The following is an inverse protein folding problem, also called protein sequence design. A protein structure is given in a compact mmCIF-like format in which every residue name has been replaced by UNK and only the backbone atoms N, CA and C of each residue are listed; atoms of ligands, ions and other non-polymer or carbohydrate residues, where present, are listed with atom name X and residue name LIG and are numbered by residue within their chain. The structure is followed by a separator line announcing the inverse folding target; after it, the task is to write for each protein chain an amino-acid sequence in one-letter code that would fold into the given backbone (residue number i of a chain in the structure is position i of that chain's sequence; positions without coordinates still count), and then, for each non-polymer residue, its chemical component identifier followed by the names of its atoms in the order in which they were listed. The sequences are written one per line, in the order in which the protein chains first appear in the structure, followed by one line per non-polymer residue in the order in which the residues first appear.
data_IF_725686059308
#
_entry.id   IF_725686059308
#
_cell.length_a   1.000
_cell.length_b   1.000
_cell.length_c   1.000
_cell.angle_alpha   90.00
_cell.angle_beta   90.00
_cell.angle_gamma   90.00
#
_symmetry.space_group_name_H-M   'P 1'
#
loop_
_entity.id
_entity.type
_entity.pdbx_description
1 polymer ?
#
# COMPACT_ATOMS: atom_id res chain seq x y z
N UNK A 1 2.66 -15.37 9.27
CA UNK A 1 2.24 -14.62 9.99
C UNK A 1 2.69 -13.09 9.87
N UNK A 2 3.90 -13.29 10.87
CA UNK A 2 4.79 -12.00 11.60
C UNK A 2 6.00 -12.11 10.86
N UNK A 3 6.57 -12.66 9.33
CA UNK A 3 7.41 -12.52 8.47
C UNK A 3 7.03 -11.75 7.70
N UNK A 4 5.64 -11.79 7.15
CA UNK A 4 4.91 -11.11 5.81
C UNK A 4 5.02 -9.64 6.38
N UNK A 5 4.49 -9.38 7.69
CA UNK A 5 3.76 -7.82 7.92
C UNK A 5 5.33 -7.44 8.12
N UNK A 6 6.03 -7.90 8.70
CA UNK A 6 7.66 -7.25 8.43
C UNK A 6 8.10 -6.67 7.45
N UNK A 7 8.66 -7.45 6.08
CA UNK A 7 8.85 -7.68 4.94
C UNK A 7 8.02 -6.18 4.68
N UNK A 8 6.72 -6.35 4.68
CA UNK A 8 5.47 -5.33 4.05
C UNK A 8 6.14 -4.15 4.70
N UNK A 9 6.38 -4.38 6.21
CA UNK A 9 6.84 -2.71 6.55
C UNK A 9 8.44 -2.16 6.37
N UNK A 10 9.41 -2.66 6.28
CA UNK A 10 10.15 -2.84 5.21
C UNK A 10 10.38 -2.02 3.98
N UNK A 11 9.50 -2.72 3.30
CA UNK A 11 9.19 -2.38 2.07
C UNK A 11 7.82 -0.36 1.54
N UNK A 12 7.31 -0.72 2.47
CA UNK A 12 6.73 0.65 2.77
C UNK A 12 7.24 1.41 3.22
N UNK A 13 8.87 1.42 4.18
CA UNK A 13 9.48 2.08 4.46
C UNK A 13 10.92 2.92 3.40
N UNK A 14 10.75 1.73 2.35
CA UNK A 14 11.51 2.42 1.67
C UNK A 14 11.48 3.19 0.46
N UNK A 15 10.79 3.02 -0.03
CA UNK A 15 9.69 4.05 -1.51
C UNK A 15 8.78 5.43 -0.82
N UNK A 16 9.07 6.55 -1.05
CA UNK A 16 8.47 7.75 -0.99
C UNK A 16 7.60 8.17 -1.54
N UNK A 17 6.65 8.72 -1.24
CA UNK A 17 5.50 8.82 -2.40
C UNK A 17 5.18 10.38 -3.68
N UNK A 18 4.63 10.37 -4.00
CA UNK A 18 4.98 11.38 -5.17
C UNK A 18 4.87 13.01 -4.15
N UNK A 19 3.40 13.04 -3.16
CA UNK A 19 3.17 13.82 -2.36
C UNK A 19 4.75 14.02 -1.47
N UNK A 20 5.24 12.96 -1.24
CA UNK A 20 6.25 13.32 -0.13
C UNK A 20 7.52 13.64 -0.52
N UNK A 21 7.67 13.43 -1.76
CA UNK A 21 9.17 13.83 -2.55
C UNK A 21 8.79 15.14 -2.97
N UNK A 22 7.63 15.90 -3.11
CA UNK A 22 7.35 17.34 -3.60
C UNK A 22 7.20 18.30 -2.44
N UNK A 23 6.81 17.38 -0.76
CA UNK A 23 7.23 18.20 0.25
C UNK A 23 8.18 18.53 0.57
N UNK A 24 9.09 17.09 0.54
CA UNK A 24 10.72 17.37 0.65
C UNK A 24 11.14 18.36 -0.02
N UNK A 25 11.22 18.39 -1.25
CA UNK A 25 11.48 19.55 -2.15
C UNK A 25 11.45 21.02 -1.88
N UNK A 26 9.83 21.26 -1.65
CA UNK A 26 9.84 22.49 -1.37
C UNK A 26 10.14 22.77 0.27
N UNK A 27 10.33 22.08 0.64
CA UNK A 27 10.59 22.22 2.35
C UNK A 27 12.39 22.72 1.85
N UNK A 28 13.02 21.85 1.63
CA UNK A 28 14.72 21.91 0.91
C UNK A 28 14.73 23.09 0.15
N UNK A 29 13.81 23.94 -1.03
CA UNK A 29 14.06 24.86 -1.36
C UNK A 29 13.62 25.96 -0.39
N UNK A 30 12.50 25.91 0.56
CA UNK A 30 12.51 27.25 1.78
C UNK A 30 13.48 27.39 2.96
N UNK A 31 14.27 26.24 3.27
CA UNK A 31 15.03 26.06 3.69
C UNK A 31 16.32 26.72 3.54
N UNK A 32 16.88 26.69 2.26
CA UNK A 32 17.81 27.02 1.20
C UNK A 32 17.87 28.15 0.76
N UNK A 33 17.05 28.92 0.65
CA UNK A 33 16.34 30.28 0.24
C UNK A 33 16.58 30.66 2.22
N UNK A 34 16.28 30.36 3.37
CA UNK A 34 16.26 31.32 4.08
C UNK A 34 17.75 31.13 4.86
N UNK A 35 18.39 30.48 4.26
CA UNK A 35 20.00 30.49 4.95
C UNK A 35 21.21 31.77 4.09
N UNK A 36 21.30 32.35 4.79
CA UNK A 36 21.87 33.61 4.07
C UNK A 36 23.21 32.78 3.26
N UNK A 37 23.93 31.85 3.63
CA UNK A 37 25.08 30.96 2.53
C UNK A 37 24.19 30.55 1.27
N UNK A 38 22.81 29.92 0.80
CA UNK A 38 22.12 29.16 0.16
C UNK A 38 22.68 27.85 0.85
N UNK A 39 23.08 27.45 1.50
CA UNK A 39 23.65 26.11 1.81
C UNK A 39 22.63 25.72 3.57
N UNK A 40 22.19 24.60 3.00
CA UNK A 40 21.31 23.78 4.10
C UNK A 40 22.49 22.81 5.09
N UNK A 41 23.43 23.17 5.74
CA UNK A 41 23.95 22.38 7.31
C UNK A 41 23.09 21.87 7.52
N UNK A 42 23.72 20.40 7.65
CA UNK A 42 22.82 18.96 8.42
C UNK A 42 21.69 18.86 7.79
N UNK A 43 21.45 18.65 6.61
CA UNK A 43 20.04 18.58 6.20
C UNK A 43 18.85 17.65 6.42
N UNK A 44 19.56 16.36 6.86
CA UNK A 44 18.38 16.24 7.80
C UNK A 44 18.02 15.96 9.12
N UNK A 45 18.69 16.49 10.23
CA UNK A 45 18.73 17.20 11.19
C UNK A 45 17.21 18.25 10.95
N UNK A 46 17.40 19.18 10.02
CA UNK A 46 16.56 20.23 9.13
C UNK A 46 15.46 19.95 9.09
N UNK A 47 15.42 18.78 8.33
CA UNK A 47 14.38 18.51 7.30
C UNK A 47 13.46 17.53 8.60
N UNK A 48 13.87 16.46 9.40
CA UNK A 48 12.93 16.34 10.08
C UNK A 48 12.70 17.35 11.43
N UNK A 49 13.52 18.24 11.87
CA UNK A 49 12.45 19.64 12.47
C UNK A 49 11.43 19.67 11.88
N UNK A 50 11.71 20.26 10.60
CA UNK A 50 10.38 20.91 9.75
C UNK A 50 9.39 19.93 9.49
N UNK A 51 10.00 18.53 9.06
CA UNK A 51 9.04 17.34 9.06
C UNK A 51 8.68 16.38 10.24
N UNK A 52 8.42 16.66 11.22
CA UNK A 52 8.31 15.37 12.28
C UNK A 52 7.81 14.58 12.19
N UNK A 53 6.81 14.35 11.21
CA UNK A 53 5.69 13.40 11.11
C UNK A 53 6.40 12.36 9.75
N UNK A 54 7.55 12.48 9.08
CA UNK A 54 8.69 11.84 8.21
C UNK A 54 9.93 11.57 8.89
N UNK A 55 9.77 10.04 9.30
CA UNK A 55 11.09 9.51 9.81
C UNK A 55 12.49 9.66 8.82
N UNK A 56 13.34 9.59 9.77
CA UNK A 56 14.84 10.07 9.50
C UNK A 56 15.17 8.84 7.77
N UNK A 57 14.60 7.67 7.84
CA UNK A 57 15.15 6.62 6.92
C UNK A 57 14.50 7.32 5.26
N UNK A 58 13.27 8.00 5.74
CA UNK A 58 12.58 8.59 4.29
C UNK A 58 12.98 9.49 3.74
N UNK A 59 13.60 10.65 4.89
CA UNK A 59 14.38 11.60 4.70
C UNK A 59 15.71 11.24 3.96
N UNK A 60 16.71 10.41 4.47
CA UNK A 60 17.53 9.81 3.77
C UNK A 60 17.57 9.22 2.47
N UNK A 61 16.22 8.43 2.21
CA UNK A 61 16.25 8.53 0.88
C UNK A 61 15.89 9.76 -0.24
N UNK A 62 14.83 9.92 0.39
CA UNK A 62 14.21 11.35 -0.31
C UNK A 62 15.06 11.91 -0.77
N UNK A 63 16.47 12.16 0.13
CA UNK A 63 17.12 13.30 -0.08
C UNK A 63 18.39 13.10 -1.29
N UNK A 64 18.52 11.36 -1.11
CA UNK A 64 19.39 11.09 -1.84
C UNK A 64 18.98 11.03 -3.49
N UNK A 65 17.72 10.79 -3.93
CA UNK A 65 16.85 10.88 -4.80
C UNK A 65 16.64 12.75 -5.67
N UNK A 66 16.60 13.15 -4.39
CA UNK A 66 16.46 14.88 -5.19
C UNK A 66 17.94 14.92 -5.61
N UNK A 67 19.29 14.13 -5.17
CA UNK A 67 20.34 14.73 -5.27
C UNK A 67 20.52 14.15 -6.79
N UNK A 68 20.27 12.64 -6.89
CA UNK A 68 20.12 11.41 -8.13
C UNK A 68 19.75 12.40 -9.49
N UNK A 69 18.71 13.11 -9.22
CA UNK A 69 17.99 14.05 -10.31
C UNK A 69 18.31 15.22 -10.39
N UNK A 70 19.41 15.72 -9.50
CA UNK A 70 19.89 16.92 -10.08
C UNK A 70 19.35 17.95 -9.59
N UNK A 71 18.53 17.98 -8.74
CA UNK A 71 17.69 19.08 -7.56
C UNK A 71 18.51 19.45 -6.40
N UNK A 72 19.56 18.55 -6.06
CA UNK A 72 20.20 19.07 -4.85
C UNK A 72 21.58 18.71 -5.04
N UNK A 73 22.07 19.44 -4.62
CA UNK A 73 23.72 18.76 -4.91
C UNK A 73 24.51 19.28 -3.29
N UNK A 74 25.17 17.97 -2.96
CA UNK A 74 25.95 17.92 -1.65
C UNK A 74 26.77 18.68 -1.89
N UNK A 75 27.65 19.65 -0.57
CA UNK A 75 28.73 19.96 -0.24
C UNK A 75 29.85 18.98 -0.02
N UNK A 76 31.01 18.94 -0.18
CA UNK A 76 32.30 18.40 0.50
C UNK A 76 31.94 18.08 1.82
N UNK A 77 31.24 19.28 2.63
CA UNK A 77 31.56 19.35 4.08
C UNK A 77 29.56 18.24 4.58
N UNK A 78 28.84 17.91 3.48
CA UNK A 78 27.87 17.08 3.85
C UNK A 78 27.26 18.01 3.91
N UNK A 79 26.92 19.10 3.53
CA UNK A 79 25.65 20.22 3.58
C UNK A 79 24.72 19.70 1.85
N UNK A 80 24.12 20.74 1.85
CA UNK A 80 22.89 20.57 0.80
C UNK A 80 22.86 21.94 0.13
N UNK A 81 22.85 22.00 -1.25
CA UNK A 81 22.30 22.93 -2.36
C UNK A 81 21.21 22.90 -2.93
N UNK A 82 19.92 23.53 -3.13
CA UNK A 82 19.41 23.41 -3.34
C UNK A 82 19.54 23.61 -5.62
N UNK A 83 19.39 23.10 -6.43
CA UNK A 83 19.15 23.40 -7.62
C UNK A 83 17.95 23.68 -7.98
N UNK A 84 17.57 25.21 -8.94
CA UNK A 84 16.77 25.76 -9.29
C UNK A 84 16.58 25.68 -10.69
N UNK A 85 16.97 24.68 -11.86
CA UNK A 85 17.10 24.68 -13.05
C UNK A 85 15.19 24.30 -13.02
N UNK A 86 14.34 25.02 -14.25
CA UNK A 86 13.72 25.11 -14.54
C UNK A 86 13.18 23.37 -14.61
N UNK A 87 12.01 23.46 -14.90
CA UNK A 87 10.99 21.60 -15.01
C UNK A 87 11.60 21.12 -13.94
N UNK A 88 12.29 21.67 -12.43
CA UNK A 88 11.62 20.48 -11.28
C UNK A 88 10.72 20.22 -11.12
N UNK A 89 9.52 20.51 -11.15
CA UNK A 89 8.55 19.72 -10.91
C UNK A 89 8.13 18.14 -11.72
N UNK A 90 8.47 18.62 -13.78
CA UNK A 90 8.42 17.63 -14.01
C UNK A 90 9.51 16.80 -13.81
N UNK A 91 10.56 16.54 -13.13
CA UNK A 91 11.77 15.73 -12.65
C UNK A 91 11.20 14.99 -11.69
N UNK A 92 11.17 15.37 -11.01
CA UNK A 92 9.92 15.61 -9.61
C UNK A 92 9.24 13.91 -9.67
N UNK A 93 7.95 14.39 -10.49
CA UNK A 93 7.06 14.10 -10.75
C UNK A 93 7.16 12.12 -11.71
N UNK A 94 8.29 12.67 -12.97
CA UNK A 94 8.70 11.37 -13.65
C UNK A 94 10.06 10.28 -12.37
N UNK A 95 10.22 11.24 -11.69
CA UNK A 95 11.37 10.63 -10.96
C UNK A 95 10.61 9.62 -9.38
N UNK A 96 9.47 10.29 -8.90
CA UNK A 96 8.16 9.92 -8.55
C UNK A 96 7.39 8.63 -8.99
N UNK A 97 7.28 8.54 -10.17
CA UNK A 97 6.33 7.93 -11.04
C UNK A 97 6.93 6.29 -11.40
N UNK A 98 8.75 6.73 -11.59
CA UNK A 98 9.56 5.80 -11.88
C UNK A 98 9.51 4.41 -10.48
N UNK A 99 9.86 5.54 -9.43
CA UNK A 99 10.01 4.89 -8.00
C UNK A 99 8.27 4.37 -7.99
N UNK A 100 7.96 4.58 -8.08
CA UNK A 100 6.13 4.10 -7.66
C UNK A 100 5.99 3.06 -8.72
N UNK A 101 6.60 2.66 -9.55
CA UNK A 101 6.34 1.76 -10.51
C UNK A 101 7.76 0.54 -10.12
N UNK A 102 8.78 0.63 -9.52
CA UNK A 102 9.47 0.20 -8.87
C UNK A 102 9.11 -0.50 -7.34
N UNK A 103 8.29 0.05 -6.22
CA UNK A 103 7.48 -0.16 -5.82
C UNK A 103 6.64 -1.25 -5.73
N UNK A 104 6.40 -1.25 -6.58
CA UNK A 104 4.63 -2.09 -7.08
C UNK A 104 5.67 -3.54 -7.49
N UNK A 105 6.96 -3.58 -8.39
CA UNK A 105 7.24 -4.16 -8.70
C UNK A 105 7.94 -5.26 -7.49
N UNK A 106 8.57 -4.82 -6.89
CA UNK A 106 9.38 -4.94 -5.27
C UNK A 106 7.97 -5.55 -4.60
N UNK A 107 7.04 -5.07 -4.40
CA UNK A 107 5.75 -5.73 -3.55
C UNK A 107 5.02 -7.14 -4.56
N UNK A 108 5.01 -6.82 -5.71
CA UNK A 108 5.05 -8.14 -6.47
C UNK A 108 6.23 -8.98 -6.45
N UNK A 109 7.28 -9.13 -6.53
CA UNK A 109 8.39 -9.81 -5.92
C UNK A 109 8.08 -10.69 -4.92
N UNK A 110 7.88 -9.79 -3.66
CA UNK A 110 8.08 -10.13 -2.56
C UNK A 110 6.60 -11.53 -2.00
N UNK A 111 5.86 -10.68 -3.07
CA UNK A 111 4.05 -12.08 -2.89
C UNK A 111 3.91 -13.00 -3.53
N UNK A 112 5.15 -12.87 -4.65
CA UNK A 112 5.53 -14.19 -5.06
C UNK A 112 6.63 -14.61 -4.17
N UNK A 113 7.54 -14.47 -3.42
CA UNK A 113 8.32 -15.23 -2.68
C UNK A 113 7.41 -15.82 -1.59
N UNK A 114 6.66 -15.26 -0.85
CA UNK A 114 6.01 -15.29 -0.15
C UNK A 114 5.66 -16.53 -0.58
N UNK A 115 4.26 -16.39 -1.82
CA UNK A 115 3.56 -17.39 -2.34
C UNK A 115 4.56 -18.89 -2.55
N UNK A 116 5.47 -19.09 -3.26
CA UNK A 116 6.68 -20.09 -2.88
C UNK A 116 6.85 -20.43 -1.64
N UNK A 117 6.86 -19.86 -0.72
CA UNK A 117 7.25 -20.29 0.97
C UNK A 117 5.97 -20.74 1.41
N UNK A 118 4.89 -20.63 1.11
CA UNK A 118 3.45 -21.21 1.78
C UNK A 118 3.11 -21.58 1.23
N UNK A 119 3.43 -22.24 0.06
CA UNK A 119 2.48 -22.99 -0.56
C UNK A 119 2.28 -24.24 -0.71
N UNK A 120 1.56 -25.57 -1.14
CA UNK A 120 1.77 -26.86 -0.89
C UNK A 120 1.82 -27.33 -1.87
N UNK A 121 2.25 -26.58 -3.26
CA UNK A 121 2.41 -26.88 -4.64
C UNK A 121 3.89 -27.37 -4.83
N UNK A 122 4.05 -28.22 -6.04
CA UNK A 122 5.23 -28.32 -6.40
C UNK A 122 6.10 -27.24 -6.87
N UNK A 123 7.20 -27.38 -6.59
CA UNK A 123 7.92 -26.48 -5.66
C UNK A 123 8.46 -26.10 -7.37
N UNK A 124 8.76 -26.86 -8.55
CA UNK A 124 9.36 -26.93 -9.82
C UNK A 124 8.26 -26.25 -10.62
N UNK A 125 6.81 -26.51 -10.35
CA UNK A 125 5.78 -26.04 -11.31
C UNK A 125 5.71 -24.46 -11.07
N UNK A 126 5.55 -24.30 -9.80
CA UNK A 126 5.63 -23.01 -9.40
C UNK A 126 6.57 -21.83 -10.05
N UNK A 127 8.11 -22.27 -10.41
CA UNK A 127 9.08 -22.04 -10.84
C UNK A 127 8.87 -21.97 -12.24
N UNK A 128 8.49 -22.75 -13.20
CA UNK A 128 8.24 -22.90 -14.34
C UNK A 128 7.58 -21.89 -14.88
N UNK A 129 6.24 -21.92 -13.65
CA UNK A 129 5.42 -20.84 -14.09
C UNK A 129 5.71 -19.42 -14.20
N UNK A 130 6.41 -19.47 -13.02
CA UNK A 130 7.49 -18.03 -13.32
C UNK A 130 7.62 -17.89 -14.08
N UNK A 131 8.76 -18.30 -14.93
CA UNK A 131 9.63 -17.92 -15.54
C UNK A 131 8.92 -18.11 -17.17
N UNK A 132 7.88 -19.20 -17.45
CA UNK A 132 7.04 -19.05 -18.55
C UNK A 132 6.36 -17.23 -18.51
N UNK A 133 5.63 -17.19 -17.58
CA UNK A 133 4.79 -16.06 -17.52
C UNK A 133 6.10 -15.03 -17.96
N UNK A 134 6.78 -14.73 -17.51
CA UNK A 134 7.84 -13.69 -17.81
C UNK A 134 8.50 -13.70 -19.26
N UNK A 135 8.73 -14.67 -19.95
CA UNK A 135 9.03 -14.83 -21.23
C UNK A 135 7.85 -14.26 -21.85
N UNK A 136 6.58 -14.84 -21.88
CA UNK A 136 5.35 -14.08 -22.50
C UNK A 136 5.35 -12.53 -21.99
N UNK A 137 5.20 -12.46 -21.53
CA UNK A 137 5.36 -11.06 -21.30
C UNK A 137 6.55 -9.89 -22.06
N UNK A 138 7.77 -9.98 -21.78
CA UNK A 138 8.81 -10.23 -22.60
C UNK A 138 8.15 -10.51 -24.04
N UNK A 139 7.61 -11.12 -24.64
CA UNK A 139 7.57 -11.29 -26.07
C UNK A 139 6.59 -10.44 -26.60
N UNK A 140 5.26 -10.32 -25.63
CA UNK A 140 4.39 -9.55 -25.59
C UNK A 140 4.70 -7.69 -25.88
N UNK A 141 5.98 -7.74 -25.52
CA UNK A 141 6.54 -6.09 -25.67
C UNK A 141 7.98 -6.11 -26.39
N UNK A 142 8.15 -6.98 -27.45
CA UNK A 142 9.46 -6.46 -28.89
C UNK A 142 8.21 -7.01 -29.57
N UNK A 143 7.79 -5.78 -30.35
CA UNK A 143 7.10 -5.18 -31.60
C UNK A 143 8.45 -4.91 -32.56
N UNK A 144 8.46 -6.34 -33.20
CA UNK A 144 9.75 -6.09 -34.47
C UNK A 144 11.62 -5.30 -34.08
N UNK A 145 12.59 -6.99 -33.75
CA UNK A 145 13.83 -6.31 -34.74
C UNK A 145 14.65 -7.65 -34.11
N UNK A 146 15.50 -8.16 -34.94
CA UNK A 146 16.45 -9.09 -35.53
C UNK A 146 16.51 -10.21 -34.01
N UNK A 147 16.73 -11.50 -35.02
CA UNK A 147 17.07 -12.55 -33.66
C UNK A 147 18.87 -12.69 -33.75
N UNK A 148 19.03 -12.22 -32.14
CA UNK A 148 20.32 -11.96 -31.99
C UNK A 148 20.14 -13.09 -30.25
N UNK A 149 20.41 -14.15 -30.69
CA UNK A 149 20.49 -14.99 -29.37
C UNK A 149 19.06 -16.09 -29.36
N UNK A 150 19.90 -17.58 -29.90
CA UNK A 150 18.69 -18.83 -30.30
C UNK A 150 18.80 -19.06 -28.57
N UNK A 151 17.23 -18.26 -27.89
CA UNK A 151 17.40 -18.50 -26.82
C UNK A 151 15.79 -19.75 -27.03
N UNK A 152 16.45 -20.80 -27.06
CA UNK A 152 15.40 -22.12 -27.41
C UNK A 152 14.44 -20.97 -25.97
N UNK A 153 13.19 -20.89 -25.95
CA UNK A 153 11.55 -20.98 -25.36
C UNK A 153 11.83 -22.86 -23.96
N UNK A 154 12.13 -22.36 -22.84
CA UNK A 154 12.44 -23.75 -22.03
C UNK A 154 10.86 -24.23 -22.65
N UNK A 155 10.87 -25.47 -22.85
CA UNK A 155 9.70 -26.02 -23.26
C UNK A 155 9.40 -26.74 -21.38
N UNK A 156 8.42 -26.88 -21.33
CA UNK A 156 7.27 -27.47 -20.04
C UNK A 156 7.95 -28.66 -20.29
N UNK A 157 9.45 -29.16 -19.59
CA UNK A 157 9.43 -30.73 -19.47
C UNK A 157 8.72 -31.48 -18.72
N UNK A 158 7.93 -30.66 -17.70
CA UNK A 158 6.95 -31.48 -16.90
C UNK A 158 5.58 -31.63 -17.54
N UNK A 159 5.69 -30.89 -18.89
CA UNK A 159 4.22 -31.36 -19.43
C UNK A 159 2.72 -30.74 -18.57
N UNK A 160 2.94 -29.94 -17.34
CA UNK A 160 1.82 -29.19 -16.88
C UNK A 160 1.99 -30.20 -15.30
N UNK A 161 2.40 -31.40 -15.15
CA UNK A 161 2.44 -32.14 -14.14
C UNK A 161 3.53 -31.75 -12.96
N UNK A 162 3.06 -32.63 -12.04
CA UNK A 162 4.53 -32.53 -10.82
C UNK A 162 5.70 -33.29 -11.00
N UNK A 163 6.81 -32.45 -10.62
CA UNK A 163 7.65 -33.00 -10.76
C UNK A 163 8.49 -34.61 -9.94
N UNK A 164 7.75 -34.86 -8.91
CA UNK A 164 7.74 -35.93 -7.87
C UNK A 164 8.70 -35.60 -7.26
N UNK A 165 9.46 -35.19 -7.74
CA UNK A 165 11.29 -35.26 -6.95
C UNK A 165 11.32 -34.15 -5.65
N UNK A 166 10.98 -33.08 -5.59
CA UNK A 166 11.07 -31.91 -4.71
C UNK A 166 10.32 -32.03 -3.62
N UNK A 167 10.61 -31.41 -2.34
CA UNK A 167 10.37 -31.95 -1.35
C UNK A 167 8.65 -31.38 -0.96
N UNK A 168 8.57 -30.36 -1.27
CA UNK A 168 6.38 -30.33 -1.49
C UNK A 168 5.91 -31.80 -2.15
N UNK A 169 6.49 -32.37 -3.33
CA UNK A 169 5.82 -33.79 -3.70
C UNK A 169 6.12 -34.94 -3.03
N UNK A 170 7.24 -35.23 -2.61
CA UNK A 170 8.15 -36.48 -1.58
C UNK A 170 7.07 -35.83 -0.16
N UNK A 171 6.83 -34.89 0.01
CA UNK A 171 6.02 -34.75 1.92
C UNK A 171 5.23 -33.59 1.59
N UNK A 172 4.73 -33.86 0.98
CA UNK A 172 2.95 -32.50 0.80
C UNK A 172 3.25 -31.63 2.27
N UNK A 173 2.72 -30.81 2.68
CA UNK A 173 2.71 -30.19 4.01
C UNK A 173 1.32 -30.74 4.17
N UNK A 174 1.01 -31.36 5.46
CA UNK A 174 0.17 -31.47 6.05
C UNK A 174 -0.69 -30.63 6.50
N UNK A 175 -2.33 -30.25 6.20
CA UNK A 175 -2.22 -29.03 7.23
C UNK A 175 -2.43 -30.06 8.43
N UNK A 176 -2.34 -30.00 9.50
CA UNK A 176 -2.27 -30.15 10.91
C UNK A 176 -3.19 -29.16 11.30
N UNK A 177 -4.50 -29.14 11.35
CA UNK A 177 -5.67 -28.09 11.90
C UNK A 177 -4.92 -28.14 13.67
N UNK A 178 -4.52 -27.04 13.96
CA UNK A 178 -4.03 -26.73 15.09
C UNK A 178 -5.49 -26.69 16.34
N UNK A 179 -5.83 -27.05 17.44
CA UNK A 179 -6.91 -26.50 18.49
C UNK A 179 -7.28 -25.24 18.34
N UNK A 180 -6.22 -24.26 18.19
CA UNK A 180 -6.01 -22.87 18.25
C UNK A 180 -7.11 -22.17 16.80
N UNK A 181 -6.99 -23.12 15.97
CA UNK A 181 -7.56 -22.48 14.31
C UNK A 181 -8.94 -23.42 14.21
N UNK A 182 -9.21 -24.37 14.77
CA UNK A 182 -10.76 -24.82 15.54
C UNK A 182 -11.78 -23.80 15.94
N UNK A 183 -10.64 -23.14 17.09
CA UNK A 183 -11.06 -21.96 17.81
C UNK A 183 -11.52 -20.83 17.19
N UNK A 184 -10.93 -20.66 15.58
CA UNK A 184 -11.66 -19.30 14.79
C UNK A 184 -12.72 -20.66 14.37
N UNK A 185 -14.07 -20.56 14.58
CA UNK A 185 -15.06 -20.81 14.35
C UNK A 185 -15.47 -19.76 13.11
N UNK A 186 -15.53 -20.17 11.28
CA UNK A 186 -15.89 -19.03 10.77
C UNK A 186 -16.64 -18.46 11.63
N UNK A 187 -17.12 -16.71 10.93
CA UNK A 187 -17.82 -16.39 11.68
C UNK A 187 -19.37 -16.72 11.43
N UNK A 188 -20.17 -17.45 11.78
CA UNK A 188 -21.28 -17.64 11.37
C UNK A 188 -22.14 -16.52 11.28
N UNK A 189 -22.43 -16.14 10.23
CA UNK A 189 -23.00 -15.27 9.62
C UNK A 189 -23.92 -14.50 10.70
N UNK A 190 -23.11 -13.73 11.86
CA UNK A 190 -23.60 -12.41 13.06
C UNK A 190 -24.41 -11.52 12.00
N UNK A 191 -25.89 -12.13 11.81
CA UNK A 191 -26.60 -10.75 11.03
C UNK A 191 -25.72 -9.39 11.63
N UNK A 192 -25.41 -9.06 10.51
CA UNK A 192 -25.04 -7.45 10.73
C UNK A 192 -26.15 -6.16 10.38
N UNK A 193 -26.63 -5.98 11.56
CA UNK A 193 -27.87 -4.94 12.21
C UNK A 193 -27.68 -4.32 10.25
N UNK A 194 -28.95 -4.91 9.68
CA UNK A 194 -29.27 -3.78 8.59
C UNK A 194 -30.11 -2.68 9.32
N UNK A 195 -29.52 -1.32 8.95
CA UNK A 195 -30.30 0.05 9.11
C UNK A 195 -30.61 0.08 7.60
N UNK A 196 -31.65 1.23 7.71
CA UNK A 196 -32.45 1.59 6.82
C UNK A 196 -31.86 3.43 6.96
N UNK A 197 -32.28 4.06 5.55
CA UNK A 197 -32.44 5.40 5.61
C UNK A 197 -33.11 6.05 6.37
N UNK A 198 -33.29 6.75 7.36
CA UNK A 198 -33.85 7.29 7.94
C UNK A 198 -34.19 6.79 9.90
N UNK A 199 -33.33 5.62 9.89
CA UNK A 199 -33.40 5.39 11.41
C UNK A 199 -32.27 6.21 12.22
N UNK A 200 -32.88 7.11 13.53
CA UNK A 200 -32.50 7.27 14.37
C UNK A 200 -31.46 6.30 15.42
N UNK A 201 -29.89 6.44 15.11
CA UNK A 201 -28.91 5.83 15.40
C UNK A 201 -27.88 6.92 16.71
N UNK A 202 -27.82 6.00 17.31
CA UNK A 202 -26.70 6.81 18.41
C UNK A 202 -25.03 6.01 18.28
N UNK A 203 -24.66 7.34 18.31
CA UNK A 203 -22.82 6.99 18.15
C UNK A 203 -22.48 7.45 19.21
N UNK A 204 -21.21 6.24 19.73
CA UNK A 204 -20.77 6.68 21.29
C UNK A 204 -20.56 7.84 21.90
N UNK A 205 -19.52 8.73 20.77
CA UNK A 205 -18.99 9.81 20.68
C UNK A 205 -19.35 10.80 20.20
N UNK A 206 -20.88 10.83 19.47
CA UNK A 206 -21.10 11.98 18.82
C UNK A 206 -22.60 12.65 18.83
N UNK A 207 -23.70 11.14 19.78
CA UNK A 207 -24.37 11.22 20.71
C UNK A 207 -25.75 10.79 19.55
N UNK A 208 -26.88 11.32 19.13
CA UNK A 208 -27.89 10.86 18.31
C UNK A 208 -27.95 11.75 16.69
N UNK A 209 -27.77 10.68 15.92
CA UNK A 209 -28.14 11.35 14.60
C UNK A 209 -28.93 10.47 13.46
N UNK A 210 -29.18 10.45 12.54
CA UNK A 210 -29.91 10.29 11.19
C UNK A 210 -29.25 9.83 10.55
N UNK A 211 -29.85 8.27 10.21
CA UNK A 211 -29.18 7.61 8.92
C UNK A 211 -29.56 8.19 7.84
N UNK A 212 -28.66 8.81 6.98
CA UNK A 212 -28.81 9.75 5.31
C UNK A 212 -28.58 8.23 4.45
N UNK A 213 -27.62 7.45 4.57
CA UNK A 213 -26.86 6.71 3.97
C UNK A 213 -26.87 5.09 4.41
N UNK A 214 -26.79 4.32 3.69
CA UNK A 214 -26.26 3.29 4.40
C UNK A 214 -25.84 2.14 2.63
N UNK A 215 -24.30 1.90 3.11
CA UNK A 215 -23.56 1.33 2.28
C UNK A 215 -22.76 0.32 2.55
N UNK A 216 -23.36 -1.40 2.14
CA UNK A 216 -22.49 -2.14 3.04
C UNK A 216 -22.32 -2.74 4.06
N UNK A 217 -21.18 -2.59 4.75
CA UNK A 217 -20.94 -2.43 6.35
C UNK A 217 -21.15 -0.96 7.16
N UNK A 218 -21.41 -0.11 6.26
CA UNK A 218 -21.04 1.49 6.58
C UNK A 218 -22.36 2.14 7.04
N UNK A 219 -22.45 3.14 7.34
CA UNK A 219 -23.74 3.84 7.86
C UNK A 219 -23.27 5.50 7.66
N UNK A 220 -23.76 6.08 6.73
CA UNK A 220 -23.42 7.76 6.80
C UNK A 220 -25.00 8.20 7.75
N UNK A 221 -24.30 8.98 8.88
CA UNK A 221 -25.01 9.25 10.03
C UNK A 221 -24.86 11.22 9.99
N UNK A 222 -26.24 11.52 10.13
CA UNK A 222 -26.21 13.26 9.78
C UNK A 222 -26.54 13.85 12.25
N UNK A 223 -25.97 14.43 12.28
CA UNK A 223 -26.02 14.50 13.39
C UNK A 223 -26.38 16.17 13.74
N UNK A 224 -26.87 16.23 14.74
CA UNK A 224 -27.55 17.79 15.06
C UNK A 224 -26.59 18.93 15.09
N UNK A 225 -25.34 18.96 14.74
CA UNK A 225 -24.52 19.89 14.00
C UNK A 225 -24.55 19.95 12.07
N UNK A 226 -25.57 19.81 12.10
CA UNK A 226 -25.60 19.17 10.60
C UNK A 226 -24.03 18.40 9.97
N UNK A 227 -23.42 18.22 10.46
CA UNK A 227 -22.06 17.13 9.89
C UNK A 227 -22.55 15.78 9.93
N UNK A 228 -22.07 15.11 8.74
CA UNK A 228 -22.39 13.73 7.87
C UNK A 228 -21.39 13.05 8.55
N UNK A 229 -21.30 11.93 9.48
CA UNK A 229 -20.25 11.02 9.71
C UNK A 229 -20.48 9.84 9.19
N UNK A 230 -19.78 8.94 8.26
CA UNK A 230 -19.55 7.88 8.48
C UNK A 230 -18.76 6.87 9.64
N UNK A 231 -19.90 5.86 9.90
CA UNK A 231 -19.12 4.47 10.91
C UNK A 231 -19.55 3.42 10.16
N UNK A 232 -18.98 2.17 10.94
CA UNK A 232 -19.28 0.67 10.66
C UNK A 232 -20.28 0.38 11.54
N UNK A 233 -21.60 -0.08 10.92
CA UNK A 233 -22.83 -0.42 11.29
C UNK A 233 -22.65 -0.81 13.05
N UNK A 234 -21.54 -1.86 13.34
CA UNK A 234 -21.54 -2.47 14.49
C UNK A 234 -21.09 -1.64 15.97
N UNK A 235 -20.80 -0.06 15.36
CA UNK A 235 -20.60 0.44 16.28
C UNK A 235 -21.71 1.47 16.75
N UNK A 236 -22.54 1.43 16.01
CA UNK A 236 -23.99 2.03 16.32
C UNK A 236 -24.70 1.26 16.85
N UNK A 237 -25.37 2.03 17.89
CA UNK A 237 -26.75 1.81 18.49
C UNK A 237 -28.02 2.01 18.33
N UNK A 238 -28.84 1.39 17.44
CA UNK A 238 -30.18 1.97 17.14
C UNK A 238 -31.16 2.45 18.39
N UNK A 239 -31.99 3.80 18.05
CA UNK A 239 -32.71 4.02 19.02
C UNK A 239 -33.79 3.40 18.46
N UNK A 240 -34.39 2.97 19.26
CA UNK A 240 -35.94 2.85 19.38
C UNK A 240 -36.57 4.15 19.14
N UNK A 241 -37.30 4.08 17.69
CA UNK A 241 -38.34 5.57 17.39
C UNK A 241 -38.99 4.97 18.33
N UNK A 242 -39.94 6.14 19.51
CA UNK A 242 -41.11 6.17 19.98
C UNK A 242 -41.73 6.75 18.91
N UNK A 243 -43.01 5.30 18.36
CA UNK A 243 -43.85 6.11 17.64
C UNK A 243 -44.77 6.77 18.25
N UNK A 244 -44.82 8.47 18.11
CA UNK A 244 -45.86 9.10 18.06
C UNK A 244 -47.27 8.84 17.70
N UNK A 245 -48.43 9.32 18.38
CA UNK A 245 -49.61 8.92 18.43
C UNK A 245 -50.31 8.42 16.66
N UNK A 246 -51.01 7.83 16.52
CA UNK A 246 -52.27 7.79 15.49
C UNK A 246 -52.97 9.53 15.87
N UNK A 247 -53.13 10.09 15.21
CA UNK A 247 -54.20 11.49 14.92
C UNK A 247 -55.30 10.86 14.44
N UNK A 248 -56.49 10.64 15.02
CA UNK A 248 -58.09 10.32 14.86
C UNK A 248 -58.10 11.10 13.00
N UNK A 249 -58.72 10.10 12.07
CA UNK A 249 -59.79 10.59 11.51
C UNK A 249 -60.78 9.85 10.39
N UNK A 250 -62.04 9.58 11.57
CA UNK A 250 -63.47 9.07 10.63
C UNK A 250 -63.90 8.40 11.43
#
# INVERSE_FOLDING_TARGET
MKDKQVQQFFLGGRYPTVEMLRRVAETVRALTRASESGILEKPLERLHEALPNVGMSKLRVVTTLLNDIGMTRRTRRGGMKAIDEGGAMEKIDKAAAEYALRAESDRAVLERTITYAQSAQCRWRMLLDYFTADVVKQQSRVSYCEPVLSYRMPTDELGGERCGTCDNCLNPPTVEESPRESRMRVPTTKTTRSFDVGDTVRARRYGEGTVEMVSGDCVAVRFSDDEVRTFIARYIQPVASSAAPAEDSR
#
